data_IF_875998943973
#
_entry.id   IF_875998943973
#
_cell.length_a   1.000
_cell.length_b   1.000
_cell.length_c   1.000
_cell.angle_alpha   90.00
_cell.angle_beta   90.00
_cell.angle_gamma   90.00
#
_symmetry.space_group_name_H-M   'P 1'
#
loop_
_entity.id
_entity.type
_entity.pdbx_description
1 polymer ?
#
# COMPACT_ATOMS: atom_id res chain seq x y z
N UNK A 1 11.74 -17.09 2.80
CA UNK A 1 11.61 -16.28 3.42
C UNK A 1 13.02 -16.68 4.65
N UNK A 2 13.94 -15.71 5.01
CA UNK A 2 14.86 -16.24 6.27
C UNK A 2 13.88 -16.28 7.34
N UNK A 3 13.04 -15.79 7.62
CA UNK A 3 12.11 -15.54 8.52
C UNK A 3 13.06 -14.76 9.61
N UNK A 4 13.67 -13.83 9.34
CA UNK A 4 14.62 -12.90 10.64
C UNK A 4 13.29 -11.67 11.13
N UNK A 5 12.37 -11.20 10.17
CA UNK A 5 11.17 -10.84 10.27
C UNK A 5 9.85 -11.75 10.36
N UNK A 6 9.63 -11.83 11.85
CA UNK A 6 9.97 -11.66 12.87
C UNK A 6 10.93 -12.40 14.08
N UNK A 7 11.31 -13.43 13.25
CA UNK A 7 12.26 -14.37 14.37
C UNK A 7 13.13 -13.63 15.04
N UNK A 8 13.65 -12.57 15.03
CA UNK A 8 14.92 -12.26 15.58
C UNK A 8 14.36 -11.23 16.90
N UNK A 9 13.43 -10.95 16.87
CA UNK A 9 12.13 -10.31 17.98
C UNK A 9 12.26 -11.92 18.76
N UNK A 10 11.51 -12.76 18.67
CA UNK A 10 11.74 -13.70 19.68
C UNK A 10 12.86 -14.61 20.01
N UNK A 11 13.36 -14.54 19.39
CA UNK A 11 15.25 -14.83 20.00
C UNK A 11 15.19 -13.78 20.87
N UNK A 12 15.82 -12.81 20.57
CA UNK A 12 15.86 -11.42 21.60
C UNK A 12 15.07 -11.58 22.46
N UNK A 13 13.82 -11.63 22.80
CA UNK A 13 12.75 -11.77 24.00
C UNK A 13 14.07 -13.00 24.76
N UNK A 14 13.40 -13.57 24.29
CA UNK A 14 13.43 -15.71 25.08
C UNK A 14 15.14 -15.55 25.66
N UNK A 15 16.44 -14.98 25.06
CA UNK A 15 17.00 -14.74 25.51
C UNK A 15 17.81 -13.39 26.83
N UNK A 16 16.72 -12.35 26.90
CA UNK A 16 16.65 -11.79 27.88
C UNK A 16 16.00 -12.45 29.18
N UNK A 17 14.77 -13.18 28.89
CA UNK A 17 14.17 -14.15 29.35
C UNK A 17 15.31 -15.37 30.26
N UNK A 18 15.94 -15.59 29.15
CA UNK A 18 16.94 -16.93 30.31
C UNK A 18 18.41 -16.20 30.75
N UNK A 19 18.94 -14.67 30.36
CA UNK A 19 19.84 -14.06 31.37
C UNK A 19 19.62 -13.45 32.22
N UNK A 20 19.79 -14.29 33.91
CA UNK A 20 19.43 -13.47 34.76
C UNK A 20 20.27 -12.39 35.35
N UNK A 21 21.33 -12.44 34.12
CA UNK A 21 22.37 -11.16 35.06
C UNK A 21 21.92 -9.93 34.41
N UNK A 22 21.06 -10.07 33.45
CA UNK A 22 20.58 -8.53 32.89
C UNK A 22 19.26 -8.19 33.92
N UNK A 23 19.27 -6.34 34.48
CA UNK A 23 18.74 -5.73 34.91
C UNK A 23 17.92 -5.37 33.88
N UNK A 24 16.41 -5.75 34.64
CA UNK A 24 15.34 -5.12 33.93
C UNK A 24 14.00 -4.91 34.67
N UNK A 25 12.93 -4.08 34.93
CA UNK A 25 11.53 -4.05 34.99
C UNK A 25 10.97 -5.64 35.17
N UNK A 26 9.89 -5.88 35.31
CA UNK A 26 8.75 -6.91 35.18
C UNK A 26 8.75 -7.15 33.77
N UNK A 27 9.09 -8.02 32.88
CA UNK A 27 8.62 -8.10 31.71
C UNK A 27 7.32 -9.25 31.70
N UNK A 28 6.55 -8.95 30.17
CA UNK A 28 5.80 -9.92 29.53
C UNK A 28 6.14 -10.41 28.23
N UNK A 29 6.51 -11.25 27.54
CA UNK A 29 6.60 -11.78 26.00
C UNK A 29 6.01 -11.47 25.23
N UNK A 30 5.32 -10.66 24.58
CA UNK A 30 3.83 -11.15 23.64
C UNK A 30 4.52 -11.82 22.30
N UNK A 31 3.60 -12.82 21.77
CA UNK A 31 4.38 -13.61 20.11
C UNK A 31 2.64 -13.73 19.91
N UNK A 32 2.66 -12.86 18.72
CA UNK A 32 1.47 -12.95 18.24
C UNK A 32 1.49 -13.78 16.96
N UNK A 33 0.05 -14.12 16.34
CA UNK A 33 0.21 -15.01 15.40
C UNK A 33 -0.36 -14.37 13.87
N UNK A 34 -0.13 -14.85 12.76
CA UNK A 34 -0.60 -13.82 11.31
C UNK A 34 -0.33 -12.41 11.14
N UNK A 35 0.60 -12.08 11.96
CA UNK A 35 1.38 -11.02 11.85
C UNK A 35 1.04 -10.20 9.76
N UNK A 36 2.32 -11.08 9.17
CA UNK A 36 2.36 -10.93 7.82
C UNK A 36 1.13 -10.94 6.76
N UNK A 37 -0.06 -11.25 7.74
CA UNK A 37 -0.94 -11.35 6.47
C UNK A 37 -2.29 -10.86 7.14
N UNK A 38 -2.63 -11.31 8.18
CA UNK A 38 -4.12 -9.97 9.04
C UNK A 38 -4.29 -9.34 9.83
N UNK A 39 -2.94 -9.34 10.69
CA UNK A 39 -2.13 -9.07 12.38
C UNK A 39 -3.24 -9.94 12.91
N UNK A 40 -4.24 -10.79 12.67
CA UNK A 40 -5.13 -11.52 13.15
C UNK A 40 -4.72 -12.31 14.93
N UNK A 41 -3.89 -12.05 15.58
CA UNK A 41 -2.90 -12.38 16.67
C UNK A 41 -2.98 -11.03 17.46
N UNK A 42 -2.83 -10.20 16.88
CA UNK A 42 -2.91 -8.75 17.42
C UNK A 42 -4.54 -7.80 17.30
N UNK A 43 -5.01 -8.01 16.63
CA UNK A 43 -6.14 -7.71 16.66
C UNK A 43 -7.13 -8.85 17.68
N UNK A 44 -7.37 -10.36 17.54
CA UNK A 44 -7.86 -11.19 18.37
C UNK A 44 -7.75 -10.92 19.89
N UNK A 45 -6.67 -10.28 20.32
CA UNK A 45 -5.99 -9.87 21.79
C UNK A 45 -7.40 -9.72 22.72
N UNK A 46 -7.40 -10.47 23.83
CA UNK A 46 -8.23 -9.87 24.51
C UNK A 46 -7.72 -9.04 26.09
N UNK A 47 -8.50 -8.01 26.18
CA UNK A 47 -8.51 -7.48 27.30
C UNK A 47 -8.04 -7.88 28.62
N UNK A 48 -6.84 -6.87 29.64
CA UNK A 48 -6.16 -7.38 30.46
C UNK A 48 -5.47 -9.06 30.47
N UNK A 49 -4.97 -9.17 29.31
CA UNK A 49 -3.91 -10.54 29.63
C UNK A 49 -2.53 -9.54 29.79
N UNK A 50 -2.82 -8.46 29.21
CA UNK A 50 -1.11 -7.67 29.19
C UNK A 50 -1.39 -7.05 31.13
N UNK A 51 -0.35 -6.47 31.68
CA UNK A 51 -0.11 -6.07 32.74
C UNK A 51 0.31 -5.04 32.80
N UNK A 52 1.86 -4.49 31.72
CA UNK A 52 2.76 -4.37 31.31
C UNK A 52 1.96 -2.47 31.07
N UNK A 53 2.63 -1.06 30.85
CA UNK A 53 2.11 0.00 30.72
C UNK A 53 3.84 0.46 29.63
N UNK A 54 4.27 -0.20 29.38
CA UNK A 54 4.96 0.05 28.17
C UNK A 54 5.26 -0.89 27.14
N UNK A 55 5.65 -0.96 26.08
CA UNK A 55 5.74 -2.13 25.24
C UNK A 55 6.65 -1.50 23.99
N UNK A 56 8.06 -2.67 23.61
CA UNK A 56 9.01 -2.66 22.76
C UNK A 56 8.58 -4.01 22.07
N UNK A 57 7.72 -2.87 20.54
CA UNK A 57 7.95 -3.67 19.57
C UNK A 57 9.43 -3.92 18.75
N UNK A 58 9.78 -5.25 18.36
CA UNK A 58 10.70 -4.98 17.63
C UNK A 58 10.68 -5.51 16.53
N UNK A 59 10.07 -4.82 15.67
CA UNK A 59 9.48 -5.70 14.60
C UNK A 59 9.82 -3.92 13.51
N UNK A 60 10.83 -2.92 13.56
CA UNK A 60 10.99 -2.49 12.94
C UNK A 60 12.38 -3.12 11.75
N UNK A 61 12.97 -2.49 10.55
CA UNK A 61 13.87 -3.37 9.86
C UNK A 61 15.55 -2.06 9.86
N UNK A 62 15.17 -0.79 10.62
CA UNK A 62 16.12 0.13 10.39
C UNK A 62 16.54 0.43 11.61
N UNK A 63 18.04 0.02 11.78
CA UNK A 63 18.47 0.51 13.05
C UNK A 63 18.55 2.20 12.92
N UNK A 64 19.47 2.52 14.29
CA UNK A 64 18.61 4.02 14.70
C UNK A 64 17.55 4.83 14.24
N UNK A 65 16.52 3.82 14.36
CA UNK A 65 15.10 4.64 13.92
C UNK A 65 13.95 4.01 15.23
N UNK A 66 13.25 4.56 15.47
CA UNK A 66 12.34 4.62 16.40
C UNK A 66 11.23 4.81 16.00
N UNK A 67 9.84 3.91 15.55
CA UNK A 67 8.79 4.41 15.22
C UNK A 67 7.60 4.60 16.33
N UNK A 68 6.62 5.52 16.30
CA UNK A 68 5.84 5.58 17.70
C UNK A 68 4.35 6.53 16.89
N UNK A 69 4.14 5.28 15.92
CA UNK A 69 3.15 5.81 15.50
C UNK A 69 3.07 5.36 14.07
N UNK A 70 1.48 4.59 13.42
CA UNK A 70 1.92 4.15 12.16
C UNK A 70 0.23 4.22 11.18
N UNK A 71 0.36 4.28 10.26
CA UNK A 71 -1.31 4.56 9.48
C UNK A 71 -2.13 3.39 9.87
N UNK A 72 -3.68 3.58 9.76
CA UNK A 72 -4.77 2.58 9.55
C UNK A 72 -5.02 2.31 8.30
N UNK A 73 -5.17 1.47 7.78
CA UNK A 73 -5.67 1.28 5.86
C UNK A 73 -7.36 1.02 6.21
N UNK A 74 -8.00 1.19 5.00
CA UNK A 74 -9.09 0.62 4.38
C UNK A 74 -9.18 0.28 2.93
N UNK A 75 -9.83 -0.94 2.60
CA UNK A 75 -9.96 -0.91 1.22
C UNK A 75 -11.30 -0.38 0.97
N UNK A 76 -11.41 0.05 -0.47
CA UNK A 76 -13.00 -0.25 -0.99
C UNK A 76 -12.90 -0.55 -2.46
N UNK A 77 -14.11 -1.13 -2.46
CA UNK A 77 -14.00 -2.59 -3.79
C UNK A 77 -15.07 -1.43 -4.49
N UNK A 78 -15.15 -0.95 -5.29
CA UNK A 78 -16.59 -0.79 -6.95
C UNK A 78 -16.50 -1.93 -7.63
N UNK A 79 -17.92 -2.11 -7.74
CA UNK A 79 -17.68 -3.23 -8.61
C UNK A 79 -19.08 -3.03 -9.77
N UNK A 80 -18.80 -3.09 -11.03
CA UNK A 80 -20.08 -3.16 -12.23
C UNK A 80 -20.39 -4.40 -12.11
N UNK A 81 -21.78 -4.55 -11.37
CA UNK A 81 -22.73 -5.91 -12.17
C UNK A 81 -23.13 -6.00 -13.51
N UNK A 82 -22.48 -4.67 -14.33
CA UNK A 82 -23.05 -4.80 -15.87
C UNK A 82 -22.26 -6.05 -16.47
N UNK A 83 -22.85 -7.29 -17.35
CA UNK A 83 -22.09 -7.83 -17.86
C UNK A 83 -22.14 -7.47 -19.67
N UNK A 84 -20.65 -8.23 -20.00
CA UNK A 84 -20.77 -8.56 -21.43
C UNK A 84 -21.87 -8.79 -22.53
N UNK A 85 -21.81 -7.69 -23.50
CA UNK A 85 -22.93 -8.42 -24.41
C UNK A 85 -22.04 -8.56 -25.61
N UNK A 86 -23.16 -9.41 -26.43
CA UNK A 86 -22.48 -9.19 -28.07
C UNK A 86 -22.06 -8.12 -28.44
N UNK A 87 -20.87 -8.29 -29.42
CA UNK A 87 -20.20 -6.82 -29.78
C UNK A 87 -20.72 -6.89 -30.86
N UNK A 88 -21.53 -4.97 -31.22
CA UNK A 88 -21.97 -4.43 -32.46
C UNK A 88 -21.10 -3.73 -33.36
N UNK A 89 -20.08 -4.62 -34.24
CA UNK A 89 -19.18 -4.03 -34.86
C UNK A 89 -19.20 -5.49 -35.94
N UNK A 90 -19.55 -5.51 -37.09
CA UNK A 90 -19.81 -6.21 -38.44
C UNK A 90 -18.35 -6.58 -38.61
N UNK A 91 -17.37 -5.95 -38.47
CA UNK A 91 -15.93 -6.72 -38.91
C UNK A 91 -14.96 -6.18 -38.10
N UNK A 92 -14.49 -7.22 -36.33
CA UNK A 92 -14.26 -6.78 -35.53
C UNK A 92 -12.76 -6.37 -35.92
N UNK A 93 -12.14 -6.09 -35.17
CA UNK A 93 -10.50 -6.34 -35.01
C UNK A 93 -10.13 -6.16 -33.52
N UNK A 94 -9.24 -6.66 -33.04
CA UNK A 94 -9.05 -6.70 -31.19
C UNK A 94 -7.42 -6.47 -31.00
N UNK A 95 -7.28 -5.69 -29.95
CA UNK A 95 -6.00 -5.14 -29.79
C UNK A 95 -5.88 -4.69 -27.99
N UNK A 96 -4.70 -5.24 -27.58
CA UNK A 96 -4.23 -4.62 -26.60
C UNK A 96 -3.47 -3.55 -26.36
N UNK A 97 -3.92 -2.44 -25.75
CA UNK A 97 -3.18 -1.11 -25.78
C UNK A 97 -2.82 -1.59 -24.14
N UNK A 98 -1.51 -1.60 -23.67
CA UNK A 98 -0.96 -1.95 -22.48
C UNK A 98 0.57 -0.66 -22.22
N UNK A 99 0.61 -0.63 -21.07
CA UNK A 99 1.61 0.54 -20.54
C UNK A 99 2.20 -0.33 -19.21
N UNK A 100 3.37 -0.35 -18.83
CA UNK A 100 4.06 -1.44 -18.20
C UNK A 100 5.64 -0.37 -17.99
N UNK A 101 6.08 -1.47 -17.08
CA UNK A 101 7.82 -1.18 -16.49
C UNK A 101 7.63 0.17 -15.98
N UNK A 102 6.71 0.77 -15.12
CA UNK A 102 6.71 2.26 -14.38
C UNK A 102 7.57 1.41 -13.03
N UNK A 103 8.09 2.50 -12.11
CA UNK A 103 8.43 1.96 -11.11
C UNK A 103 7.75 1.21 -9.81
N UNK A 104 6.22 1.80 -9.73
CA UNK A 104 5.66 0.78 -8.79
C UNK A 104 5.93 1.66 -7.53
N UNK A 105 6.03 0.71 -6.38
CA UNK A 105 6.59 0.54 -4.90
C UNK A 105 5.00 0.27 -4.27
N UNK A 106 5.64 0.31 -2.71
CA UNK A 106 4.70 -0.01 -1.18
C UNK A 106 3.62 1.14 -1.51
N UNK A 107 2.56 1.09 -1.33
CA UNK A 107 1.69 2.61 -1.89
C UNK A 107 1.56 3.07 0.13
N UNK A 108 2.00 2.48 0.88
CA UNK A 108 2.48 2.91 2.26
C UNK A 108 4.04 4.01 2.32
N UNK A 109 5.15 3.33 2.35
CA UNK A 109 6.31 3.51 2.66
C UNK A 109 6.93 4.70 1.37
N UNK A 110 6.09 4.49 0.18
CA UNK A 110 6.71 5.19 -0.77
C UNK A 110 6.02 5.75 -1.27
N UNK A 111 4.16 6.21 -0.81
CA UNK A 111 3.50 7.13 -2.16
C UNK A 111 4.13 8.34 -2.10
N UNK A 112 4.45 8.90 -0.74
CA UNK A 112 5.04 10.18 -0.89
C UNK A 112 6.25 10.84 -2.16
N UNK A 113 6.68 9.56 -2.90
CA UNK A 113 7.58 9.72 -3.63
C UNK A 113 6.48 10.19 -5.30
N UNK A 114 5.60 10.14 -4.97
CA UNK A 114 4.37 10.38 -5.84
C UNK A 114 5.01 9.83 -7.61
N UNK A 115 4.92 8.55 -7.44
CA UNK A 115 5.30 7.59 -9.10
C UNK A 115 3.26 7.49 -9.82
N UNK A 116 3.95 7.48 -10.82
CA UNK A 116 3.02 7.02 -11.69
C UNK A 116 2.26 5.86 -11.13
N UNK A 117 0.97 6.16 -11.63
CA UNK A 117 -0.14 5.03 -11.67
C UNK A 117 -0.93 4.30 -12.64
N UNK A 118 -0.28 3.20 -13.21
CA UNK A 118 -0.75 2.62 -14.58
C UNK A 118 -1.76 2.34 -15.22
N UNK A 119 -3.17 2.26 -13.85
CA UNK A 119 -4.40 2.44 -14.53
C UNK A 119 -4.91 3.65 -14.73
N UNK A 120 -4.16 5.21 -14.22
CA UNK A 120 -4.28 6.43 -14.56
C UNK A 120 -3.78 6.73 -15.75
N UNK A 121 -2.75 6.26 -16.27
CA UNK A 121 -1.88 6.79 -17.31
C UNK A 121 -2.99 6.05 -18.49
N UNK A 122 -3.08 4.62 -18.28
CA UNK A 122 -3.87 4.16 -19.72
C UNK A 122 -5.12 4.51 -19.86
N UNK A 123 -5.55 4.96 -18.80
CA UNK A 123 -6.83 5.81 -18.56
C UNK A 123 -6.82 6.42 -19.53
N UNK A 124 -6.29 7.39 -19.15
CA UNK A 124 -6.23 9.43 -19.58
C UNK A 124 -6.01 9.01 -21.51
N UNK A 125 -4.82 7.36 -21.71
CA UNK A 125 -4.86 7.13 -23.02
C UNK A 125 -6.03 7.11 -23.79
N UNK A 126 -6.69 5.90 -23.40
CA UNK A 126 -8.14 5.60 -23.57
C UNK A 126 -9.12 6.91 -24.28
N UNK A 127 -9.16 7.57 -22.91
CA UNK A 127 -9.82 8.66 -23.34
C UNK A 127 -9.44 9.76 -24.45
N UNK A 128 -8.70 9.75 -24.94
CA UNK A 128 -7.98 10.65 -25.76
C UNK A 128 -8.21 9.59 -26.87
N UNK A 129 -7.72 8.28 -27.28
CA UNK A 129 -8.13 7.52 -28.15
C UNK A 129 -10.47 7.48 -28.80
N UNK A 130 -10.50 7.72 -27.57
CA UNK A 130 -12.18 7.30 -27.90
C UNK A 130 -13.05 8.57 -28.21
N UNK A 131 -12.54 9.57 -28.15
CA UNK A 131 -12.77 10.90 -29.04
C UNK A 131 -12.35 11.12 -30.50
N UNK A 132 -11.68 10.60 -31.19
CA UNK A 132 -11.67 9.65 -32.50
C UNK A 132 -12.04 8.36 -32.83
N UNK A 133 -12.21 7.78 -32.16
CA UNK A 133 -12.91 6.18 -32.37
C UNK A 133 -13.32 5.65 -31.81
N UNK A 134 -14.31 4.94 -32.56
CA UNK A 134 -15.60 3.64 -31.80
C UNK A 134 -14.68 2.91 -31.16
N UNK A 135 -14.34 2.58 -29.78
CA UNK A 135 -13.80 1.43 -29.32
C UNK A 135 -14.74 0.62 -28.37
N UNK A 136 -14.61 -0.22 -28.14
CA UNK A 136 -15.39 -1.20 -27.38
C UNK A 136 -14.29 -1.96 -26.27
N UNK A 137 -14.80 -1.74 -24.95
CA UNK A 137 -14.00 -2.57 -24.21
C UNK A 137 -14.31 -4.13 -24.09
N UNK A 138 -13.54 -5.11 -23.90
CA UNK A 138 -13.63 -6.36 -24.27
C UNK A 138 -12.83 -6.95 -22.70
N UNK A 139 -12.00 -6.16 -21.95
CA UNK A 139 -11.15 -6.70 -20.85
C UNK A 139 -10.37 -5.92 -20.29
N UNK A 140 -9.84 -5.99 -19.20
CA UNK A 140 -8.84 -4.73 -18.43
C UNK A 140 -7.96 -5.41 -16.99
N UNK A 141 -6.96 -5.11 -16.99
CA UNK A 141 -6.45 -5.78 -16.14
C UNK A 141 -5.25 -4.63 -15.60
N UNK A 142 -5.16 -4.14 -14.55
CA UNK A 142 -4.18 -3.57 -14.21
C UNK A 142 -4.00 -3.77 -12.46
N UNK A 143 -2.60 -3.52 -12.64
CA UNK A 143 -2.12 -4.00 -10.59
C UNK A 143 -2.85 -5.36 -10.08
N UNK A 144 -1.59 -5.65 -9.29
CA UNK A 144 -1.70 -7.05 -8.29
C UNK A 144 -2.13 -7.08 -7.02
N UNK A 145 -1.11 -6.20 -6.25
CA UNK A 145 -1.63 -6.14 -4.72
C UNK A 145 -2.68 -4.59 -4.47
N UNK A 146 -3.12 -4.82 -3.52
CA UNK A 146 -3.68 -3.41 -2.90
C UNK A 146 -3.16 -2.14 -2.06
N UNK A 147 -2.15 -3.27 -1.83
CA UNK A 147 -0.34 -2.49 -0.87
C UNK A 147 0.11 -1.85 -2.09
N UNK A 148 0.41 -1.87 -3.34
CA UNK A 148 1.37 -1.52 -4.28
C UNK A 148 0.91 -0.55 -5.18
N UNK A 149 1.61 0.02 -5.68
CA UNK A 149 1.00 1.57 -6.18
C UNK A 149 1.79 0.31 -8.36
N UNK A 150 0.27 0.58 -9.36
CA UNK A 150 0.32 0.01 -10.16
C UNK A 150 1.36 0.52 -11.04
N UNK A 151 2.38 -0.90 -11.64
CA UNK A 151 3.49 -1.15 -12.57
C UNK A 151 2.97 -0.92 -14.05
N UNK A 152 1.88 -1.52 -14.08
CA UNK A 152 1.37 -2.27 -15.42
C UNK A 152 -0.28 -2.35 -15.21
N UNK A 153 -0.55 -1.77 -16.29
CA UNK A 153 -2.43 -1.91 -16.90
C UNK A 153 -2.48 -2.13 -18.14
N UNK A 154 -3.45 -3.09 -19.09
CA UNK A 154 -3.60 -3.38 -20.27
C UNK A 154 -5.46 -2.99 -20.29
N UNK A 155 -5.68 -2.53 -21.60
CA UNK A 155 -6.66 -2.43 -22.00
C UNK A 155 -6.81 -3.45 -23.47
N UNK A 156 -7.81 -4.69 -23.16
CA UNK A 156 -8.01 -4.98 -24.25
C UNK A 156 -9.81 -4.51 -24.97
N UNK A 157 -9.49 -4.17 -26.77
CA UNK A 157 -10.16 -3.63 -26.56
C UNK A 157 -10.45 -4.19 -28.43
N UNK A 158 -12.04 -3.66 -28.92
CA UNK A 158 -12.90 -3.85 -30.27
C UNK A 158 -12.46 -2.76 -31.02
N UNK A 159 -12.56 -2.68 -31.99
CA UNK A 159 -12.79 -1.55 -32.60
C UNK A 159 -13.23 -1.84 -34.04
N UNK A 160 -13.52 -1.07 -35.59
CA UNK A 160 -13.91 -1.51 -36.72
C UNK A 160 -12.74 -1.79 -37.65
N UNK A 161 -12.49 -2.93 -37.94
CA UNK A 161 -11.18 -3.21 -39.13
C UNK A 161 -11.35 -1.99 -40.07
N UNK A 162 -12.25 -1.52 -40.70
CA UNK A 162 -12.11 -0.33 -41.41
C UNK A 162 -11.52 0.91 -40.94
N UNK A 163 -11.28 0.59 -39.62
CA UNK A 163 -10.09 2.12 -38.71
C UNK A 163 -8.84 1.43 -38.19
N UNK A 164 -8.58 0.48 -39.02
CA UNK A 164 -7.44 -0.24 -37.65
C UNK A 164 -6.42 0.39 -37.66
N UNK A 165 -6.23 0.65 -39.51
CA UNK A 165 -4.47 1.25 -40.02
C UNK A 165 -4.86 2.39 -39.33
N UNK A 166 -5.53 3.52 -39.57
CA UNK A 166 -5.38 4.66 -39.07
C UNK A 166 -5.97 4.50 -37.70
N UNK A 167 -6.74 3.62 -37.07
CA UNK A 167 -6.15 3.34 -35.25
C UNK A 167 -4.58 2.98 -34.64
N UNK A 168 -4.14 2.18 -35.30
CA UNK A 168 -2.61 1.78 -35.10
C UNK A 168 -1.73 2.86 -35.09
N UNK A 169 -2.12 3.68 -36.27
CA UNK A 169 -1.41 5.24 -36.26
C UNK A 169 -1.25 6.16 -35.29
N UNK A 170 -2.40 6.57 -34.76
CA UNK A 170 -3.00 7.08 -33.99
C UNK A 170 -2.49 6.89 -32.35
N UNK A 171 -2.50 5.36 -32.39
CA UNK A 171 -2.05 5.11 -31.06
C UNK A 171 -0.53 5.03 -30.71
N UNK A 172 0.02 4.83 -32.17
CA UNK A 172 1.59 5.16 -32.13
C UNK A 172 2.16 6.88 -31.81
N UNK A 173 1.35 7.41 -32.00
CA UNK A 173 1.37 8.80 -32.20
C UNK A 173 1.31 9.24 -30.19
N UNK A 174 0.31 8.97 -30.09
CA UNK A 174 -0.45 9.07 -28.90
C UNK A 174 0.28 8.39 -27.87
N UNK A 175 1.22 7.45 -28.13
CA UNK A 175 2.13 6.81 -26.88
C UNK A 175 3.10 7.43 -27.09
N UNK A 176 3.98 7.97 -27.94
CA UNK A 176 5.13 8.86 -27.94
C UNK A 176 4.93 10.17 -27.19
N UNK A 177 4.30 10.74 -27.42
CA UNK A 177 3.52 11.66 -26.91
C UNK A 177 3.11 11.61 -25.06
N UNK A 178 2.93 10.58 -24.74
CA UNK A 178 2.83 9.78 -23.13
C UNK A 178 4.15 9.52 -22.69
N UNK A 179 5.19 9.40 -23.72
CA UNK A 179 6.66 8.59 -23.56
C UNK A 179 6.84 10.20 -22.77
N UNK A 180 6.91 10.78 -23.93
CA UNK A 180 7.97 12.23 -23.88
C UNK A 180 6.85 12.86 -22.15
N UNK A 181 6.01 12.79 -22.41
CA UNK A 181 5.20 13.43 -21.34
C UNK A 181 5.85 13.00 -19.72
N UNK A 182 5.52 11.58 -19.03
CA UNK A 182 5.88 11.11 -18.47
C UNK A 182 7.50 10.70 -18.20
N UNK A 183 8.25 10.48 -19.20
CA UNK A 183 9.69 10.20 -18.92
C UNK A 183 10.46 11.02 -17.79
N UNK A 184 10.46 12.43 -17.63
CA UNK A 184 10.96 13.03 -16.27
C UNK A 184 10.47 12.01 -14.92
N UNK A 185 9.18 11.28 -15.51
CA UNK A 185 8.64 11.01 -13.53
C UNK A 185 8.57 9.75 -13.51
N UNK A 186 9.13 8.85 -14.83
CA UNK A 186 9.32 7.65 -15.05
C UNK A 186 10.05 7.18 -16.48
N UNK A 187 11.38 7.05 -16.34
CA UNK A 187 12.21 6.71 -17.21
C UNK A 187 11.71 5.47 -18.16
N UNK A 188 11.55 4.65 -17.48
CA UNK A 188 11.04 3.38 -18.24
C UNK A 188 9.67 2.80 -18.62
N UNK A 189 8.87 3.89 -18.42
CA UNK A 189 8.01 3.85 -19.25
C UNK A 189 7.39 3.20 -20.02
N UNK A 190 7.35 2.02 -20.68
CA UNK A 190 6.53 1.81 -22.14
C UNK A 190 5.47 1.05 -22.35
N UNK A 191 4.75 1.62 -23.91
CA UNK A 191 3.56 1.29 -24.19
C UNK A 191 3.46 0.38 -25.52
N UNK A 192 2.80 -0.51 -25.12
CA UNK A 192 2.59 -1.68 -26.48
C UNK A 192 1.15 -1.25 -26.78
N UNK A 193 1.15 -2.09 -28.03
CA UNK A 193 -0.07 -2.05 -28.70
C UNK A 193 0.06 -3.80 -29.81
N UNK A 194 -0.58 -4.71 -28.90
CA UNK A 194 -0.58 -6.02 -29.80
C UNK A 194 -1.74 -6.14 -30.14
N UNK A 195 -2.06 -6.77 -31.47
CA UNK A 195 -3.26 -7.12 -32.50
C UNK A 195 -3.31 -8.53 -31.83
N UNK A 196 -4.49 -8.75 -31.51
CA UNK A 196 -5.34 -10.57 -30.59
C UNK A 196 -5.91 -11.08 -31.71
N UNK A 197 -5.66 -12.22 -31.42
CA UNK A 197 -6.19 -13.25 -32.71
C UNK A 197 -7.44 -14.13 -32.21
N UNK A 198 -7.35 -14.21 -31.05
CA UNK A 198 -8.23 -14.68 -30.37
C UNK A 198 -9.02 -14.30 -29.28
N UNK A 199 -10.21 -13.25 -29.66
CA UNK A 199 -11.24 -12.45 -28.37
C UNK A 199 -12.79 -13.38 -28.40
N UNK A 200 -13.38 -12.92 -27.62
CA UNK A 200 -14.34 -13.19 -27.58
C UNK A 200 -15.65 -12.05 -28.43
N UNK A 201 -16.16 -12.55 -28.84
CA UNK A 201 -17.01 -11.58 -29.41
C UNK A 201 -18.04 -10.91 -28.99
N UNK A 202 -17.63 -10.73 -27.80
CA UNK A 202 -18.51 -9.81 -26.47
C UNK A 202 -17.62 -8.76 -25.57
N UNK A 203 -18.02 -7.66 -25.55
CA UNK A 203 -17.54 -6.16 -24.87
C UNK A 203 -18.60 -5.56 -24.24
N UNK A 204 -17.79 -5.15 -23.52
CA UNK A 204 -18.95 -4.60 -21.85
C UNK A 204 -19.65 -3.05 -23.12
N UNK A 205 -20.85 -2.50 -22.64
CA UNK A 205 -21.85 -1.82 -23.53
C UNK A 205 -21.02 -0.04 -23.32
N UNK A 206 -21.01 0.53 -24.37
CA UNK A 206 -20.52 1.82 -24.20
C UNK A 206 -20.93 3.21 -22.56
N UNK A 207 -22.49 2.82 -22.56
CA UNK A 207 -22.19 3.56 -20.84
C UNK A 207 -21.39 2.59 -20.05
N UNK A 208 -21.27 1.33 -19.52
CA UNK A 208 -20.38 0.89 -18.82
C UNK A 208 -18.87 1.40 -19.15
N UNK A 209 -18.60 1.48 -19.89
CA UNK A 209 -17.04 2.01 -20.64
C UNK A 209 -16.82 3.35 -20.21
N UNK A 210 -17.54 4.05 -20.31
CA UNK A 210 -17.32 5.42 -19.89
C UNK A 210 -17.68 5.76 -18.70
N UNK A 211 -18.82 4.94 -17.98
CA UNK A 211 -18.83 5.45 -16.33
C UNK A 211 -17.18 4.31 -15.54
N UNK A 212 -16.95 3.52 -16.37
CA UNK A 212 -15.74 3.21 -15.76
C UNK A 212 -14.73 4.20 -16.16
N UNK A 213 -14.29 4.66 -17.06
CA UNK A 213 -13.48 5.69 -17.83
C UNK A 213 -13.42 6.85 -16.32
N UNK A 214 -14.81 7.55 -16.75
CA UNK A 214 -14.65 8.26 -15.41
C UNK A 214 -14.52 8.13 -14.15
N UNK A 215 -14.81 7.30 -14.12
CA UNK A 215 -14.71 6.80 -12.14
C UNK A 215 -13.32 6.72 -11.83
N UNK A 216 -12.45 5.64 -13.09
CA UNK A 216 -10.63 6.00 -12.65
C UNK A 216 -10.33 7.04 -13.13
N UNK A 217 -11.09 8.10 -13.58
CA UNK A 217 -10.25 9.34 -13.69
C UNK A 217 -10.51 10.76 -12.71
N UNK A 218 -11.61 10.31 -11.66
CA UNK A 218 -12.23 10.96 -10.79
C UNK A 218 -11.82 10.54 -9.88
N UNK A 219 -11.37 9.12 -9.33
CA UNK A 219 -10.70 8.39 -8.06
C UNK A 219 -9.62 9.12 -7.76
N UNK A 220 -9.37 9.79 -6.73
CA UNK A 220 -7.90 10.04 -6.37
C UNK A 220 -6.83 9.08 -6.30
N UNK A 221 -5.34 9.12 -6.21
CA UNK A 221 -4.69 8.26 -5.78
C UNK A 221 -3.21 9.46 -5.41
N UNK A 222 -2.11 9.17 -4.46
CA UNK A 222 -1.38 9.62 -4.06
C UNK A 222 -1.47 10.48 -2.40
N UNK A 223 -0.66 10.97 -2.57
CA UNK A 223 -0.56 11.99 -1.35
C UNK A 223 -1.76 12.92 -0.84
N UNK A 224 -2.83 12.69 0.05
CA UNK A 224 -4.23 13.64 0.20
C UNK A 224 -3.66 14.78 0.98
N UNK A 225 -3.11 14.48 2.04
CA UNK A 225 -2.62 15.07 3.24
C UNK A 225 -1.17 15.12 4.07
N UNK A 226 -0.61 15.63 4.77
CA UNK A 226 0.23 16.11 5.45
C UNK A 226 0.43 16.72 6.60
N UNK A 227 1.06 16.20 7.52
CA UNK A 227 1.12 15.67 8.99
C UNK A 227 1.47 17.47 9.01
N UNK A 228 0.77 18.45 10.18
CA UNK A 228 0.63 19.76 10.14
C UNK A 228 2.48 19.95 10.84
N UNK A 229 2.52 19.72 11.56
CA UNK A 229 3.85 19.38 12.56
C UNK A 229 4.96 18.64 12.51
N UNK A 230 4.99 17.81 11.03
CA UNK A 230 6.12 17.06 10.31
C UNK A 230 5.72 17.40 8.85
N UNK A 231 5.72 18.18 8.16
CA UNK A 231 5.64 18.25 6.62
C UNK A 231 6.29 17.23 5.54
N UNK A 232 7.22 16.73 6.07
CA UNK A 232 7.78 15.53 5.15
C UNK A 232 7.06 14.40 5.39
N UNK A 233 5.69 14.43 6.61
CA UNK A 233 5.32 12.96 6.81
C UNK A 233 3.87 13.00 6.56
N UNK A 234 3.79 12.02 5.57
CA UNK A 234 2.50 11.49 5.02
C UNK A 234 1.43 11.36 6.31
N UNK A 235 -0.18 12.44 5.84
CA UNK A 235 -1.62 11.83 7.17
C UNK A 235 -1.70 11.01 6.00
N UNK A 236 -2.08 11.11 5.08
CA UNK A 236 -3.52 10.55 4.23
C UNK A 236 -3.08 10.14 2.97
N UNK A 237 -3.74 9.08 2.40
CA UNK A 237 -3.28 8.85 1.05
C UNK A 237 -4.41 7.63 0.66
N UNK A 238 -4.23 7.75 -0.50
CA UNK A 238 -5.06 6.61 -1.09
C UNK A 238 -4.27 5.80 -2.54
N UNK A 239 -4.67 5.17 -3.01
CA UNK A 239 -4.10 4.17 -3.80
C UNK A 239 -4.82 3.43 -5.03
N UNK A 240 -5.38 3.93 -6.07
CA UNK A 240 -5.95 3.34 -6.78
C UNK A 240 -4.97 1.82 -7.21
N UNK A 241 -5.25 0.64 -6.63
CA UNK A 241 -4.29 -0.01 -7.10
C UNK A 241 -4.89 -1.20 -7.94
N UNK A 242 -6.07 -1.66 -8.00
CA UNK A 242 -6.32 -3.09 -9.24
C UNK A 242 -7.42 -2.46 -9.47
N UNK A 243 -7.32 -2.62 -11.14
CA UNK A 243 -8.62 -2.34 -11.80
C UNK A 243 -7.87 -3.85 -12.60
N UNK A 244 -9.49 -4.73 -12.46
CA UNK A 244 -9.63 -6.10 -13.46
C UNK A 244 -10.71 -6.34 -13.33
N UNK A 245 -11.24 -7.61 -14.10
CA UNK A 245 -12.48 -8.63 -14.08
C UNK A 245 -12.53 -9.49 -13.17
N UNK A 246 -12.94 -9.85 -11.92
CA UNK A 246 -13.32 -10.60 -10.91
C UNK A 246 -14.68 -11.53 -11.35
N UNK A 247 -14.73 -12.69 -11.42
CA UNK A 247 -15.95 -13.10 -11.51
C UNK A 247 -16.95 -12.16 -12.90
N UNK A 248 -16.08 -12.23 -14.16
CA UNK A 248 -16.89 -11.70 -15.25
C UNK A 248 -17.33 -10.15 -14.90
N UNK A 249 -16.78 -9.62 -13.45
CA UNK A 249 -17.79 -8.29 -13.25
C UNK A 249 -16.06 -6.94 -13.25
N UNK A 250 -16.39 -6.01 -13.53
CA UNK A 250 -15.09 -4.97 -13.46
C UNK A 250 -15.24 -5.12 -11.67
N UNK A 251 -13.98 -4.84 -11.84
CA UNK A 251 -13.84 -4.43 -10.05
C UNK A 251 -12.00 -3.59 -9.95
N UNK A 252 -13.05 -2.60 -9.38
CA UNK A 252 -12.08 -1.65 -8.83
C UNK A 252 -11.77 -1.71 -7.97
N UNK A 253 -10.43 -1.64 -6.76
CA UNK A 253 -9.87 -1.81 -5.69
C UNK A 253 -9.27 -0.62 -5.29
N UNK A 254 -9.26 0.36 -4.22
CA UNK A 254 -8.66 1.37 -3.81
C UNK A 254 -8.23 1.32 -2.52
N UNK A 255 -7.24 1.42 -2.17
CA UNK A 255 -6.72 1.26 -0.78
C UNK A 255 -6.39 2.62 0.14
N UNK A 256 -7.17 3.05 0.98
CA UNK A 256 -7.05 4.19 1.98
C UNK A 256 -6.04 4.52 3.01
N UNK A 257 -5.35 5.07 3.57
CA UNK A 257 -4.86 5.02 4.55
C UNK A 257 -4.24 6.02 5.16
N UNK A 258 -4.56 6.42 6.76
CA UNK A 258 -4.26 7.43 7.55
C UNK A 258 -3.88 7.23 9.01
N UNK A 259 -3.03 8.06 9.63
CA UNK A 259 -2.38 8.32 10.94
C UNK A 259 -3.49 8.72 11.88
N UNK A 260 -4.55 9.57 11.08
CA UNK A 260 -6.00 10.01 12.04
C UNK A 260 -6.89 9.13 11.81
N UNK A 261 -8.29 8.54 12.59
CA UNK A 261 -9.12 8.04 12.21
C UNK A 261 -10.00 8.92 11.12
N UNK A 262 -10.55 10.31 11.65
CA UNK A 262 -11.38 11.09 11.26
C UNK A 262 -10.71 11.41 9.66
N UNK A 263 -9.65 11.48 9.55
CA UNK A 263 -8.94 11.55 7.86
C UNK A 263 -9.28 10.58 7.42
N UNK A 264 -9.36 9.20 7.86
CA UNK A 264 -9.52 8.01 6.75
C UNK A 264 -11.17 8.01 6.88
N UNK A 265 -11.86 8.16 7.60
CA UNK A 265 -13.75 8.32 7.61
C UNK A 265 -13.82 9.33 6.48
N UNK A 266 -13.49 10.80 6.28
CA UNK A 266 -13.65 11.55 5.47
C UNK A 266 -13.36 10.99 4.75
N UNK A 267 -12.11 10.67 4.21
CA UNK A 267 -11.83 9.95 2.98
C UNK A 267 -12.35 8.61 2.44
N UNK A 268 -12.62 7.77 3.25
CA UNK A 268 -13.77 7.03 2.88
C UNK A 268 -14.94 7.07 2.22
N UNK A 269 -15.45 8.15 3.18
CA UNK A 269 -17.07 8.84 2.27
C UNK A 269 -16.91 9.69 0.89
N UNK A 270 -15.72 10.56 1.26
CA UNK A 270 -15.46 11.21 -0.28
C UNK A 270 -15.35 9.79 -1.30
N UNK A 271 -14.95 9.11 -1.12
CA UNK A 271 -14.52 7.92 -2.21
C UNK A 271 -15.85 7.29 -2.30
N UNK A 272 -16.45 6.87 -1.37
CA UNK A 272 -18.11 6.10 -1.32
C UNK A 272 -18.59 6.94 -2.77
N UNK A 273 -18.69 8.49 -2.29
CA UNK A 273 -19.83 9.10 -2.76
C UNK A 273 -19.35 9.12 -4.45
N UNK A 274 -18.24 9.21 -4.35
CA UNK A 274 -17.58 9.43 -5.97
C UNK A 274 -17.66 8.46 -6.52
N UNK A 275 -17.97 6.87 -5.94
CA UNK A 275 -18.62 5.51 -6.94
C UNK A 275 -20.14 5.58 -6.44
N UNK A 276 -20.83 6.16 -5.86
CA UNK A 276 -22.18 5.66 -5.91
C UNK A 276 -22.73 7.59 -6.89
N UNK A 277 -21.75 8.33 -7.28
CA UNK A 277 -22.68 9.36 -8.39
C UNK A 277 -22.03 8.62 -9.32
N UNK A 278 -20.95 7.58 -9.99
CA UNK A 278 -20.88 6.95 -11.24
C UNK A 278 -22.25 5.66 -10.84
N UNK A 279 -22.57 5.48 -10.33
CA UNK A 279 -23.83 4.32 -9.90
C UNK A 279 -23.21 2.93 -10.07
N UNK A 280 -22.40 2.89 -9.28
CA UNK A 280 -21.29 1.28 -9.13
C UNK A 280 -21.59 0.62 -7.77
N UNK A 281 -21.62 -0.06 -7.51
CA UNK A 281 -21.70 -0.71 -6.35
C UNK A 281 -20.31 -1.07 -5.52
N UNK A 282 -20.87 -0.63 -4.28
CA UNK A 282 -18.98 -0.96 -3.71
C UNK A 282 -18.99 -1.77 -2.27
N UNK A 283 -18.50 -2.25 -1.65
CA UNK A 283 -17.84 -2.84 -0.52
C UNK A 283 -16.90 -2.17 0.19
N UNK A 284 -17.24 -2.22 1.53
CA UNK A 284 -16.04 -1.37 2.57
C UNK A 284 -15.72 -2.58 3.34
N UNK A 285 -14.00 -3.17 3.10
CA UNK A 285 -13.08 -3.91 3.57
C UNK A 285 -13.14 -3.45 5.34
N UNK A 286 -12.88 -4.28 6.12
CA UNK A 286 -12.20 -4.38 7.59
C UNK A 286 -11.35 -3.23 7.74
N UNK A 287 -10.23 -3.29 7.03
CA UNK A 287 -8.96 -2.97 7.54
C UNK A 287 -8.46 -3.01 8.66
N UNK A 288 -7.76 -2.20 9.20
CA UNK A 288 -6.70 -2.48 10.19
C UNK A 288 -6.62 -0.66 10.96
N UNK A 289 -6.59 -0.65 12.36
CA UNK A 289 -6.24 0.63 13.41
C UNK A 289 -4.97 1.00 12.88
N UNK A 290 -5.46 2.94 13.10
CA UNK A 290 -3.75 3.47 13.20
C UNK A 290 -3.74 2.97 14.48
N UNK A 291 -1.78 3.21 14.71
CA UNK A 291 -1.34 3.64 16.43
C UNK A 291 -0.75 5.28 15.91
N UNK A 292 -1.60 5.51 16.85
CA UNK A 292 -1.36 7.32 17.15
C UNK A 292 -0.33 7.67 17.60
N UNK A 293 0.18 8.71 17.07
CA UNK A 293 1.56 8.84 17.93
C UNK A 293 1.14 9.53 19.45
N UNK A 294 2.19 9.68 20.32
CA UNK A 294 1.93 10.20 21.38
C UNK A 294 2.81 11.12 21.90
N UNK A 295 2.55 12.89 22.34
CA UNK A 295 3.32 14.06 22.21
C UNK A 295 4.36 13.93 23.42
N UNK A 296 3.72 13.30 24.71
CA UNK A 296 4.25 12.71 25.62
C UNK A 296 5.03 11.05 25.72
N UNK A 297 5.78 10.58 25.52
CA UNK A 297 5.99 9.03 26.02
C UNK A 297 7.51 9.16 26.39
N UNK A 298 7.35 8.47 27.73
CA UNK A 298 8.20 8.33 28.58
C UNK A 298 9.38 7.45 28.00
N UNK A 299 9.28 6.46 27.58
CA UNK A 299 9.39 5.22 26.64
C UNK A 299 10.21 5.39 25.63
N UNK A 300 9.64 6.17 24.38
CA UNK A 300 10.41 7.07 23.60
C UNK A 300 11.38 8.06 23.77
N UNK A 301 11.66 8.75 24.80
CA UNK A 301 12.20 9.71 25.66
C UNK A 301 13.51 8.98 25.72
N UNK A 302 13.49 7.70 27.11
CA UNK A 302 14.72 6.52 26.96
C UNK A 302 14.87 6.06 26.16
N UNK A 303 14.04 5.48 25.37
CA UNK A 303 15.27 4.95 24.41
C UNK A 303 16.18 5.71 23.59
N UNK A 304 15.35 7.05 22.97
CA UNK A 304 16.33 7.71 21.95
C UNK A 304 17.49 8.51 22.92
N UNK A 305 17.31 8.68 24.32
CA UNK A 305 18.19 8.83 25.02
C UNK A 305 19.89 7.44 25.48
N UNK A 306 18.98 6.18 25.54
CA UNK A 306 19.76 5.21 25.56
C UNK A 306 21.11 5.34 24.35
N UNK A 307 20.22 5.06 22.89
CA UNK A 307 21.20 4.99 21.95
C UNK A 307 22.26 5.73 21.80
N UNK A 308 21.48 7.54 22.07
CA UNK A 308 22.95 8.67 22.16
C UNK A 308 23.78 8.19 23.00
N UNK A 309 23.55 7.67 24.33
CA UNK A 309 24.25 7.35 25.33
C UNK A 309 25.53 6.34 25.07
N UNK A 310 24.73 5.35 24.59
CA UNK A 310 25.60 4.10 23.90
C UNK A 310 26.50 4.33 22.98
N UNK A 311 25.56 4.86 21.62
CA UNK A 311 26.57 4.92 20.81
C UNK A 311 27.12 6.46 20.15
N UNK A 312 27.01 7.45 20.81
CA UNK A 312 27.00 8.67 20.50
C UNK A 312 26.51 8.68 18.89
N UNK A 313 25.19 8.30 18.43
CA UNK A 313 24.47 8.42 17.47
C UNK A 313 23.62 9.19 17.57
N UNK A 314 22.37 9.86 17.22
CA UNK A 314 21.37 10.26 17.43
C UNK A 314 20.34 9.22 16.56
N UNK A 315 19.19 9.01 17.21
CA UNK A 315 18.19 8.03 16.77
C UNK A 315 16.70 9.02 16.13
N UNK A 316 16.45 8.25 15.14
CA UNK A 316 15.26 9.43 14.32
C UNK A 316 14.14 8.83 14.21
N UNK A 317 13.22 10.13 14.91
CA UNK A 317 11.91 9.15 15.52
C UNK A 317 10.55 9.64 14.50
N UNK A 318 10.48 8.64 13.98
CA UNK A 318 9.06 8.53 12.43
C UNK A 318 8.11 8.22 13.08
N UNK A 319 6.90 8.17 12.29
CA UNK A 319 5.94 7.68 12.05
C UNK A 319 5.90 7.06 10.37
N UNK A 320 5.52 5.63 10.77
CA UNK A 320 5.57 5.04 9.22
C UNK A 320 4.14 5.27 8.63
N UNK A 321 4.12 5.44 7.67
CA UNK A 321 2.40 5.38 6.64
C UNK A 321 2.32 3.82 6.23
N UNK A 322 2.42 3.18 6.92
CA UNK A 322 1.79 1.59 7.08
C UNK A 322 1.06 0.99 7.87
N UNK A 323 0.76 -0.12 7.74
CA UNK A 323 -0.12 -0.85 9.20
C UNK A 323 1.17 -1.62 10.07
N UNK A 324 1.09 -1.40 11.33
CA UNK A 324 2.18 -2.44 12.81
C UNK A 324 0.75 -2.84 13.50
N UNK A 325 1.62 -4.21 13.94
CA UNK A 325 0.45 -4.74 15.40
C UNK A 325 0.15 -3.69 16.36
N UNK A 326 1.28 -2.96 16.77
CA UNK A 326 0.91 -1.47 17.50
C UNK A 326 -0.67 -0.95 17.59
N UNK A 327 -0.52 -0.57 15.88
CA UNK A 327 -2.35 -0.17 15.95
C UNK A 327 -3.26 -1.10 16.39
N UNK A 328 -2.97 -2.27 15.91
CA UNK A 328 -4.29 -3.66 16.59
C UNK A 328 -3.77 -3.62 18.11
N UNK A 329 -2.76 -3.56 19.10
CA UNK A 329 -2.91 -3.86 20.27
C UNK A 329 -3.45 -2.50 20.68
N UNK A 330 -3.34 -1.12 20.46
CA UNK A 330 -4.08 0.05 21.18
C UNK A 330 -5.28 0.03 21.03
N UNK A 331 -6.06 -0.72 19.95
CA UNK A 331 -7.81 -0.67 20.33
C UNK A 331 -7.89 -1.42 22.17
N UNK A 332 -6.97 -2.47 22.59
CA UNK A 332 -7.68 -3.34 23.42
C UNK A 332 -6.60 -2.40 24.43
N UNK A 333 -5.54 -1.57 24.36
CA UNK A 333 -4.49 -1.30 25.35
C UNK A 333 -4.43 0.39 24.87
N UNK A 334 -4.95 1.00 24.76
CA UNK A 334 -5.37 2.83 24.62
C UNK A 334 -3.79 3.35 25.20
N UNK A 335 -3.78 2.77 26.76
CA UNK A 335 -2.70 3.94 27.46
C UNK A 335 -1.62 3.17 27.51
N UNK A 336 -1.35 1.94 26.64
CA UNK A 336 0.05 1.57 26.66
C UNK A 336 1.54 3.15 25.93
N UNK A 337 2.32 2.73 26.45
CA UNK A 337 3.33 3.66 25.79
C UNK A 337 3.82 2.59 25.31
N UNK A 338 4.23 3.24 23.52
CA UNK A 338 3.98 2.39 22.96
C UNK A 338 5.74 2.70 22.19
N UNK A 339 6.76 1.90 21.37
CA UNK A 339 7.89 2.04 20.51
C UNK A 339 8.02 0.95 19.53
N UNK A 340 7.94 1.11 18.25
CA UNK A 340 8.43 0.43 17.58
C UNK A 340 10.22 0.35 17.13
N UNK A 341 10.97 -0.66 17.43
CA UNK A 341 12.53 -0.63 17.17
C UNK A 341 12.74 -1.80 16.42
N UNK A 342 14.67 -2.01 16.11
CA UNK A 342 14.85 -3.23 15.46
C UNK A 342 16.14 -2.96 14.75
N UNK A 343 16.34 -4.14 14.69
CA UNK A 343 17.88 -4.60 13.73
C UNK A 343 17.51 -4.15 12.34
N UNK A 344 19.22 -3.85 10.97
CA UNK A 344 18.75 -3.87 9.99
C UNK A 344 18.28 -5.25 9.46
N UNK A 345 17.22 -5.33 8.44
CA UNK A 345 17.11 -6.50 7.66
C UNK A 345 16.54 -5.68 6.55
N UNK A 346 16.93 -6.14 5.28
CA UNK A 346 16.57 -5.80 3.84
C UNK A 346 16.29 -7.31 3.42
N UNK A 347 15.32 -6.82 2.10
CA UNK A 347 14.37 -7.32 1.26
C UNK A 347 13.15 -8.52 1.77
N UNK A 348 12.89 -7.77 2.99
CA UNK A 348 12.15 -8.55 3.55
C UNK A 348 10.75 -8.96 2.80
N UNK A 349 9.80 -10.21 3.15
CA UNK A 349 8.85 -10.41 2.23
C UNK A 349 8.98 -11.30 0.86
N UNK A 350 10.54 -11.02 0.43
CA UNK A 350 10.99 -11.86 -0.45
C UNK A 350 11.89 -12.93 -0.16
N UNK A 351 12.57 -14.22 -0.97
CA UNK A 351 13.24 -14.80 -0.93
C UNK A 351 14.69 -14.47 -0.78
N UNK A 352 15.27 -12.85 -1.06
CA UNK A 352 16.48 -12.44 -0.75
C UNK A 352 16.30 -11.80 0.39
N UNK A 353 15.54 -11.96 1.25
CA UNK A 353 15.28 -11.65 2.63
C UNK A 353 16.93 -12.08 3.18
N UNK A 354 17.73 -10.53 3.97
CA UNK A 354 18.34 -10.91 4.44
C UNK A 354 19.02 -9.83 5.82
N UNK A 355 19.57 -10.28 6.88
CA UNK A 355 19.87 -10.11 8.29
C UNK A 355 21.30 -9.39 8.26
N UNK A 356 21.65 -8.62 9.06
CA UNK A 356 22.85 -7.66 8.87
C UNK A 356 23.21 -8.07 10.36
N UNK A 357 24.29 -8.79 10.87
CA UNK A 357 24.66 -9.79 11.93
C UNK A 357 25.52 -8.48 13.23
N UNK A 358 25.73 -7.95 12.51
CA UNK A 358 26.69 -6.26 12.97
C UNK A 358 25.56 -5.85 14.04
N UNK A 359 24.23 -5.53 13.41
CA UNK A 359 23.45 -4.56 13.43
C UNK A 359 22.19 -5.48 14.79
N UNK A 360 22.65 -6.43 14.87
CA UNK A 360 22.18 -7.82 15.60
C UNK A 360 22.55 -7.79 16.75
N UNK A 361 23.86 -7.61 16.96
CA UNK A 361 24.53 -7.19 18.22
C UNK A 361 24.40 -5.94 18.67
N UNK A 362 24.59 -5.43 17.81
CA UNK A 362 24.40 -3.76 18.53
C UNK A 362 23.53 -3.27 18.61
N UNK A 363 21.94 -3.82 18.78
CA UNK A 363 20.56 -3.53 18.72
C UNK A 363 20.54 -4.58 20.02
N UNK A 364 21.19 -5.63 20.36
CA UNK A 364 21.05 -6.55 21.47
C UNK A 364 21.36 -6.00 22.79
N UNK A 365 22.60 -5.72 22.77
CA UNK A 365 23.05 -4.49 23.18
C UNK A 365 22.09 -3.16 23.97
N UNK A 366 21.76 -2.76 22.85
CA UNK A 366 20.81 -1.77 23.35
C UNK A 366 19.67 -2.04 23.94
N UNK A 367 18.99 -3.16 23.47
CA UNK A 367 17.78 -3.49 24.07
C UNK A 367 17.91 -3.79 25.64
N UNK A 368 19.07 -4.34 25.98
CA UNK A 368 19.74 -4.63 27.25
C UNK A 368 19.74 -3.42 28.19
N UNK A 369 19.78 -2.62 27.43
CA UNK A 369 20.52 -1.12 28.62
C UNK A 369 19.10 -0.12 28.55
N UNK A 370 18.56 -0.38 27.77
CA UNK A 370 16.68 0.25 27.28
C UNK A 370 16.32 -0.53 28.86
N UNK A 371 16.44 -1.88 28.78
CA UNK A 371 15.39 -2.03 29.72
C UNK A 371 16.01 -2.13 31.14
N UNK A 372 17.49 -1.61 31.10
CA UNK A 372 17.90 -1.14 32.14
C UNK A 372 17.82 -0.08 33.33
N UNK A 373 17.87 0.56 31.89
CA UNK A 373 16.71 2.31 32.04
C UNK A 373 15.64 2.76 32.21
N UNK A 374 14.79 1.67 32.00
CA UNK A 374 13.45 1.89 32.29
C UNK A 374 12.88 0.79 33.72
N UNK A 375 13.73 0.47 34.30
CA UNK A 375 13.49 -0.29 35.64
C UNK A 375 13.76 0.80 36.71
#
# INVERSE_FOLDING_TARGET
TLGADNGIAVAMGLAVLEDNTIEHPQIELLVTVEEETTMGGALGLEDNILTGKMLINIDSEEEAWVTVGSAGGRTIRAIFDDKKEKLNITNPEFFRLEVKNLFGGHSGAEIHKNRLNANKVINELIIQLKKEFDIRLCDIKGGTKDNAIPRECYFDIAIDKDTSESFTLKVKEVFENFKNKYKAQDENITFEITKLENSSNEAFSNDVFERLLSLINTLPTGVNTWLKEYPDIVESSDNLAIVKLIDDKITIITSLRSSEPSVLDSLEEKIVNIIKEHKVNYEVGEGYPEWRFRPVSHLRDTAVKTYKDLFNEDMQVTVIHAGLECGAISTHYPDLDMISIGPNIYDVHTPKEKMEIASVEKYYKYLVELLKNLK
#
